data_IF_392812322952
#
_entry.id   IF_392812322952
#
_cell.length_a   1.000
_cell.length_b   1.000
_cell.length_c   1.000
_cell.angle_alpha   90.00
_cell.angle_beta   90.00
_cell.angle_gamma   90.00
#
_symmetry.space_group_name_H-M   'P 1'
#
loop_
_entity.id
_entity.type
_entity.pdbx_description
1 polymer ?
#
# COMPACT_ATOMS: atom_id res chain seq x y z
N UNK A 1 2.29 44.03 -16.46
CA UNK A 1 2.04 44.43 -14.69
C UNK A 1 0.98 44.87 -14.42
N UNK A 2 -0.49 44.80 -13.57
CA UNK A 2 -1.40 45.27 -12.84
C UNK A 2 -2.17 44.30 -12.34
N UNK A 3 -1.60 44.48 -10.91
CA UNK A 3 -2.99 44.13 -9.83
C UNK A 3 -2.78 42.39 -9.48
N UNK A 4 -1.38 41.93 -9.60
CA UNK A 4 -1.23 40.39 -8.66
C UNK A 4 -0.72 41.16 -7.30
N UNK A 5 -1.17 40.97 -6.20
CA UNK A 5 -0.36 40.41 -4.89
C UNK A 5 0.38 39.96 -4.97
N UNK A 6 1.68 41.04 -4.99
CA UNK A 6 3.27 39.97 -4.68
C UNK A 6 3.42 39.08 -3.53
N UNK A 7 2.80 38.85 -3.07
CA UNK A 7 3.00 37.25 -1.74
C UNK A 7 2.33 35.79 -1.95
N UNK A 8 1.48 35.81 -2.67
CA UNK A 8 1.25 34.08 -2.65
C UNK A 8 1.85 33.42 -4.32
N UNK A 9 2.63 32.28 -4.19
CA UNK A 9 3.45 31.81 -4.84
C UNK A 9 2.36 31.26 -5.93
N UNK A 10 2.16 31.94 -6.95
CA UNK A 10 2.30 31.17 -8.16
C UNK A 10 1.44 29.54 -8.39
N UNK A 11 0.43 29.21 -8.00
CA UNK A 11 0.17 27.60 -7.38
C UNK A 11 0.24 27.29 -8.54
N UNK A 12 -0.89 25.93 -8.85
CA UNK A 12 -0.45 24.54 -10.12
C UNK A 12 -2.07 25.32 -10.44
N UNK A 13 -3.19 25.53 -9.52
CA UNK A 13 -4.43 26.18 -10.14
C UNK A 13 -3.99 27.95 -11.02
N UNK A 14 -2.89 28.43 -10.28
CA UNK A 14 -2.65 29.79 -10.98
C UNK A 14 -1.92 29.52 -12.50
N UNK A 15 -1.05 28.56 -12.80
CA UNK A 15 -0.85 28.60 -14.15
C UNK A 15 -1.35 27.45 -14.44
N UNK A 16 -2.83 26.68 -14.67
CA UNK A 16 -3.94 26.34 -14.90
C UNK A 16 -4.85 27.17 -15.43
N UNK A 17 -5.20 28.41 -14.68
CA UNK A 17 -5.59 30.03 -15.30
C UNK A 17 -4.97 30.20 -16.16
N UNK A 18 -3.65 30.71 -16.38
CA UNK A 18 -3.05 31.22 -17.11
C UNK A 18 -3.04 30.48 -18.70
N UNK A 19 -2.93 29.50 -18.42
CA UNK A 19 -3.22 28.94 -20.14
C UNK A 19 -4.36 28.21 -20.57
N UNK A 20 -5.20 27.88 -19.38
CA UNK A 20 -6.21 27.45 -20.01
C UNK A 20 -7.61 28.11 -19.61
N UNK A 21 -7.37 29.56 -18.80
CA UNK A 21 -8.70 30.18 -18.84
C UNK A 21 -9.27 29.62 -17.18
N UNK A 22 -10.58 30.39 -17.49
CA UNK A 22 -11.20 29.82 -16.17
C UNK A 22 -11.68 28.85 -15.92
N UNK A 23 -12.05 28.16 -17.36
CA UNK A 23 -12.48 26.60 -17.18
C UNK A 23 -11.57 25.83 -16.71
N UNK A 24 -9.87 25.61 -17.40
CA UNK A 24 -9.10 25.09 -16.72
C UNK A 24 -8.90 25.52 -15.20
N UNK A 25 -8.68 26.04 -15.05
CA UNK A 25 -8.15 26.37 -13.65
C UNK A 25 -9.62 25.80 -12.36
N UNK A 26 -10.72 25.95 -13.05
CA UNK A 26 -11.87 25.41 -12.01
C UNK A 26 -11.65 23.76 -12.45
N UNK A 27 -11.55 23.13 -13.25
CA UNK A 27 -11.27 21.83 -13.96
C UNK A 27 -9.87 21.01 -12.82
N UNK A 28 -9.39 21.99 -13.16
CA UNK A 28 -7.76 21.51 -12.41
C UNK A 28 -8.00 21.40 -10.64
N UNK A 29 -8.68 22.45 -10.40
CA UNK A 29 -9.11 22.45 -8.26
C UNK A 29 -9.73 21.46 -8.51
N UNK A 30 -11.00 20.75 -8.95
CA UNK A 30 -11.34 19.85 -9.05
C UNK A 30 -10.76 18.42 -8.93
N UNK A 31 -9.82 18.15 -10.03
CA UNK A 31 -9.15 17.21 -10.35
C UNK A 31 -8.36 17.01 -8.65
N UNK A 32 -7.71 18.00 -8.74
CA UNK A 32 -6.52 18.39 -7.35
C UNK A 32 -7.39 17.80 -6.07
N UNK A 33 -8.93 18.31 -5.71
CA UNK A 33 -9.93 17.88 -4.60
C UNK A 33 -9.93 16.61 -4.65
N UNK A 34 -10.29 15.82 -5.81
CA UNK A 34 -10.23 14.36 -5.83
C UNK A 34 -9.04 13.50 -5.75
N UNK A 35 -8.16 13.67 -6.27
CA UNK A 35 -7.06 13.13 -5.60
C UNK A 35 -6.67 12.85 -4.42
N UNK A 36 -7.08 14.18 -3.63
CA UNK A 36 -6.54 14.53 -2.05
C UNK A 36 -7.29 13.46 -1.63
N UNK A 37 -9.37 13.63 -2.03
CA UNK A 37 -10.06 13.01 -0.94
C UNK A 37 -9.86 11.17 -1.14
N UNK A 38 -9.47 11.09 -2.63
CA UNK A 38 -9.10 9.95 -2.83
C UNK A 38 -7.94 9.08 -1.97
N UNK A 39 -6.81 9.73 -1.98
CA UNK A 39 -5.45 9.53 -0.94
C UNK A 39 -6.02 9.23 0.61
N UNK A 40 -7.08 10.12 1.28
CA UNK A 40 -7.54 10.10 2.45
C UNK A 40 -8.25 9.27 2.69
N UNK A 41 -9.46 8.58 1.58
CA UNK A 41 -10.05 7.01 1.51
C UNK A 41 -8.90 5.85 1.80
N UNK A 42 -8.00 5.64 0.64
CA UNK A 42 -7.32 5.03 0.60
C UNK A 42 -6.12 4.66 2.49
N UNK A 43 -5.93 5.56 2.54
CA UNK A 43 -5.33 6.09 4.15
C UNK A 43 -6.19 5.73 5.40
N UNK A 44 -7.24 5.61 5.22
CA UNK A 44 -8.62 4.98 6.24
C UNK A 44 -8.41 3.80 6.24
N UNK A 45 -8.32 3.20 4.92
CA UNK A 45 -8.66 1.77 4.58
C UNK A 45 -7.68 1.03 5.36
N UNK A 46 -6.44 1.38 4.62
CA UNK A 46 -5.17 0.90 5.47
C UNK A 46 -4.76 0.83 6.67
N UNK A 47 -5.02 2.18 6.84
CA UNK A 47 -4.93 2.29 8.32
C UNK A 47 -5.75 1.72 9.47
N UNK A 48 -7.04 1.05 8.73
CA UNK A 48 -7.91 -0.01 9.46
C UNK A 48 -7.44 -1.45 9.34
N UNK A 49 -6.95 -1.93 7.98
CA UNK A 49 -6.54 -2.91 7.71
C UNK A 49 -5.67 -3.34 8.78
N UNK A 50 -4.51 -2.06 8.72
CA UNK A 50 -3.48 -2.48 9.41
C UNK A 50 -3.58 -2.72 11.09
N UNK A 51 -4.45 -1.88 11.68
CA UNK A 51 -4.84 -2.15 13.26
C UNK A 51 -5.55 -3.48 12.93
N UNK A 52 -6.71 -3.66 12.80
CA UNK A 52 -7.38 -5.11 12.61
C UNK A 52 -6.40 -6.06 12.54
N UNK A 53 -5.76 -6.33 11.85
CA UNK A 53 -4.42 -7.43 11.59
C UNK A 53 -3.03 -7.15 12.86
N UNK A 54 -3.23 -6.33 13.77
CA UNK A 54 -2.20 -6.02 14.33
C UNK A 54 -3.43 -6.25 15.93
N UNK A 55 -4.45 -6.23 15.89
CA UNK A 55 -5.10 -6.44 17.07
C UNK A 55 -5.42 -7.93 16.78
N UNK A 56 -5.60 -8.72 15.63
CA UNK A 56 -5.41 -10.28 15.85
C UNK A 56 -4.53 -10.75 16.47
N UNK A 57 -2.99 -9.97 15.87
CA UNK A 57 -1.69 -10.45 16.25
C UNK A 57 -1.14 -10.46 17.95
N UNK A 58 -1.94 -9.44 18.42
CA UNK A 58 -1.85 -9.37 19.80
C UNK A 58 -2.73 -10.00 20.84
N UNK A 59 -3.97 -10.31 20.05
CA UNK A 59 -4.88 -11.00 20.79
C UNK A 59 -4.47 -12.88 20.80
N UNK A 60 -4.02 -12.82 19.32
CA UNK A 60 -3.07 -14.51 19.56
C UNK A 60 -1.95 -14.68 19.76
N UNK A 61 -1.08 -13.78 20.92
CA UNK A 61 0.39 -13.21 21.19
C UNK A 61 -0.41 -13.53 22.84
N UNK A 62 -1.53 -12.88 23.56
CA UNK A 62 -2.12 -12.98 24.36
C UNK A 62 -2.42 -14.31 24.88
N UNK A 63 -3.07 -15.00 24.06
CA UNK A 63 -3.85 -16.26 24.78
C UNK A 63 -2.55 -17.40 24.55
N UNK A 64 -1.50 -17.53 23.86
CA UNK A 64 -0.17 -18.41 24.02
C UNK A 64 -0.15 -19.20 23.19
N UNK A 65 -1.86 -19.25 21.79
CA UNK A 65 -2.12 -19.95 20.69
C UNK A 65 -1.56 -19.41 20.16
N UNK A 66 -0.31 -20.14 19.42
CA UNK A 66 0.42 -20.31 18.53
C UNK A 66 -0.33 -19.50 17.20
N UNK A 67 -0.02 -18.73 16.39
CA UNK A 67 -0.86 -18.22 15.42
C UNK A 67 -1.15 -19.71 14.38
N UNK A 68 -2.60 -19.52 14.21
CA UNK A 68 -3.27 -20.71 13.13
C UNK A 68 -2.96 -20.37 12.11
N UNK A 69 -1.86 -20.06 11.42
CA UNK A 69 -1.75 -19.73 10.25
C UNK A 69 -1.41 -21.57 9.51
N UNK A 70 -2.45 -21.63 8.71
CA UNK A 70 -2.56 -22.98 8.32
C UNK A 70 -1.61 -23.10 7.33
N UNK A 71 -0.51 -24.02 7.32
CA UNK A 71 0.63 -23.84 6.70
C UNK A 71 -0.12 -24.44 5.42
N UNK A 72 0.65 -23.90 3.90
CA UNK A 72 0.02 -24.02 3.04
C UNK A 72 1.17 -25.30 2.36
N UNK A 73 1.21 -26.11 1.83
CA UNK A 73 1.62 -27.64 1.06
C UNK A 73 2.14 -26.87 -0.25
N UNK A 74 3.21 -26.69 -0.53
CA UNK A 74 3.21 -26.56 -2.26
C UNK A 74 4.73 -27.33 -2.43
N UNK A 75 4.82 -28.11 -3.75
CA UNK A 75 6.16 -29.01 -3.81
C UNK A 75 6.95 -29.14 -2.25
N UNK A 76 6.70 -30.07 -1.73
CA UNK A 76 7.49 -30.14 -0.42
C UNK A 76 7.71 -29.39 0.95
N UNK A 77 7.62 -28.06 0.75
CA UNK A 77 7.80 -27.31 1.22
C UNK A 77 6.28 -26.36 1.94
N UNK A 78 6.78 -26.22 3.02
CA UNK A 78 5.61 -25.21 3.97
C UNK A 78 5.83 -23.94 4.51
N UNK A 79 4.83 -23.38 3.81
CA UNK A 79 4.98 -21.87 3.99
C UNK A 79 4.08 -21.64 5.02
N UNK A 80 4.27 -21.06 5.96
CA UNK A 80 3.53 -20.50 6.97
C UNK A 80 2.97 -18.83 6.79
N UNK A 81 4.13 -18.35 5.65
CA UNK A 81 4.17 -16.85 5.86
C UNK A 81 3.64 -16.11 4.45
N UNK A 82 2.85 -16.85 3.88
CA UNK A 82 1.54 -16.44 2.67
C UNK A 82 0.21 -17.15 2.82
N UNK A 83 -0.74 -16.26 2.23
CA UNK A 83 -2.05 -16.53 2.64
C UNK A 83 -2.95 -16.72 1.05
N UNK A 84 -3.70 -17.46 1.21
CA UNK A 84 -4.67 -16.74 -0.50
C UNK A 84 -6.05 -17.28 -0.42
N UNK A 85 -6.69 -15.97 -0.02
CA UNK A 85 -8.01 -16.37 0.42
C UNK A 85 -8.84 -17.16 -0.76
N UNK A 86 -8.38 -16.98 -2.21
CA UNK A 86 -8.83 -17.82 -3.18
C UNK A 86 -9.11 -19.12 -3.16
N UNK A 87 -7.96 -20.04 -2.64
CA UNK A 87 -7.28 -21.16 -2.77
C UNK A 87 -8.71 -22.19 -2.58
N UNK A 88 -8.95 -23.14 -2.74
CA UNK A 88 -9.71 -24.09 -2.51
C UNK A 88 -9.00 -24.77 -1.43
N UNK A 89 -9.33 -24.63 0.05
CA UNK A 89 -8.57 -25.73 0.78
C UNK A 89 -8.85 -27.22 0.41
N UNK A 90 -7.73 -27.66 -0.25
CA UNK A 90 -7.37 -28.82 0.08
C UNK A 90 -7.83 -29.90 1.22
N UNK A 91 -8.84 -30.61 1.29
CA UNK A 91 -8.88 -31.28 2.85
C UNK A 91 -7.63 -31.83 2.77
N UNK A 92 -7.04 -31.77 4.09
CA UNK A 92 -6.15 -32.47 4.69
C UNK A 92 -7.11 -33.96 4.76
N UNK A 93 -6.89 -35.44 4.26
CA UNK A 93 -7.52 -36.23 4.42
C UNK A 93 -6.87 -36.96 5.71
N UNK A 94 -7.49 -36.98 6.34
CA UNK A 94 -7.66 -37.63 7.95
C UNK A 94 -6.58 -36.98 9.34
N UNK A 95 -7.56 -35.65 10.03
CA UNK A 95 -7.69 -35.24 10.81
C UNK A 95 -9.45 -35.44 11.70
N UNK A 96 -9.41 -35.88 12.77
CA UNK A 96 -10.15 -36.43 13.39
C UNK A 96 -11.13 -35.33 14.01
N UNK A 97 -12.48 -34.84 13.58
CA UNK A 97 -13.01 -34.04 13.47
C UNK A 97 -13.97 -33.76 15.30
N UNK A 98 -13.18 -33.61 16.03
CA UNK A 98 -13.36 -34.06 17.84
C UNK A 98 -12.67 -32.47 18.37
N UNK A 99 -11.84 -32.03 17.75
CA UNK A 99 -10.71 -30.52 18.41
C UNK A 99 -11.60 -29.10 18.21
N UNK A 100 -12.32 -29.37 16.60
CA UNK A 100 -12.75 -27.65 16.66
C UNK A 100 -14.01 -27.15 17.11
N UNK A 101 -14.66 -28.04 17.76
CA UNK A 101 -15.89 -27.70 18.64
C UNK A 101 -15.75 -26.44 20.13
N UNK A 102 -14.26 -26.74 21.02
CA UNK A 102 -14.49 -25.95 21.63
C UNK A 102 -13.41 -24.58 21.10
N UNK A 103 -12.27 -24.87 20.45
CA UNK A 103 -11.74 -23.21 20.40
C UNK A 103 -12.61 -22.40 19.71
N UNK A 104 -14.12 -22.78 19.39
CA UNK A 104 -14.81 -22.18 19.09
C UNK A 104 -15.78 -20.89 19.54
N UNK A 105 -16.06 -21.51 21.23
CA UNK A 105 -16.49 -20.87 22.73
C UNK A 105 -16.05 -19.60 23.02
N UNK A 106 -14.71 -19.37 22.91
CA UNK A 106 -14.16 -18.10 23.29
C UNK A 106 -14.21 -17.08 22.07
N UNK A 107 -13.82 -18.03 21.06
CA UNK A 107 -13.18 -17.20 19.88
C UNK A 107 -14.61 -16.00 19.31
N UNK A 108 -15.68 -16.33 19.94
CA UNK A 108 -17.13 -15.91 19.28
C UNK A 108 -17.30 -14.22 20.09
N UNK A 109 -16.90 -14.17 21.27
CA UNK A 109 -16.34 -12.82 22.02
C UNK A 109 -15.49 -11.97 21.54
N UNK A 110 -14.75 -12.20 21.19
CA UNK A 110 -13.34 -11.16 20.34
C UNK A 110 -13.80 -11.24 18.62
N UNK A 111 -13.96 -12.08 18.38
CA UNK A 111 -14.54 -11.90 16.49
C UNK A 111 -16.05 -11.07 16.15
N UNK A 112 -16.90 -10.67 17.81
CA UNK A 112 -17.89 -10.14 17.14
C UNK A 112 -17.58 -8.72 17.76
N UNK A 113 -16.90 -8.22 18.78
CA UNK A 113 -16.33 -6.94 19.62
C UNK A 113 -15.11 -6.55 18.23
N UNK A 114 -14.17 -7.09 17.56
CA UNK A 114 -13.12 -6.54 16.95
C UNK A 114 -13.30 -7.28 15.76
N UNK A 115 -14.63 -6.05 15.16
CA UNK A 115 -15.23 -6.20 13.35
C UNK A 115 -14.48 -5.45 13.08
N UNK A 116 -13.87 -5.86 11.84
CA UNK A 116 -13.01 -4.61 10.99
C UNK A 116 -13.73 -3.94 10.18
N UNK A 117 -15.31 -3.93 9.91
CA UNK A 117 -15.92 -3.18 9.35
C UNK A 117 -16.90 -2.14 10.40
N UNK A 118 -16.57 -2.36 11.84
CA UNK A 118 -17.45 -1.34 12.55
C UNK A 118 -16.37 -1.00 13.64
N UNK A 119 -16.19 -1.80 14.89
CA UNK A 119 -15.20 -1.34 15.72
C UNK A 119 -13.99 -0.51 15.46
N UNK A 120 -13.41 -1.28 14.86
CA UNK A 120 -11.63 -0.45 14.23
C UNK A 120 -12.08 0.74 13.64
N UNK A 121 -12.42 1.05 12.40
CA UNK A 121 -12.87 1.95 11.86
C UNK A 121 -13.83 3.54 12.16
N UNK A 122 -14.00 3.07 13.48
CA UNK A 122 -14.57 4.27 14.67
C UNK A 122 -13.12 4.69 15.90
N UNK A 123 -12.76 3.85 15.86
CA UNK A 123 -11.42 3.36 16.84
C UNK A 123 -10.52 4.48 16.06
N UNK A 124 -9.93 3.98 14.97
CA UNK A 124 -9.26 4.88 14.08
C UNK A 124 -10.08 6.64 13.81
N UNK A 125 -11.28 6.53 13.64
CA UNK A 125 -11.69 8.04 13.45
C UNK A 125 -11.33 8.64 15.04
N UNK A 126 -11.49 8.24 15.95
CA UNK A 126 -11.77 8.46 17.33
C UNK A 126 -9.88 8.88 17.61
N UNK A 127 -9.21 7.84 17.02
CA UNK A 127 -7.71 8.17 17.52
C UNK A 127 -7.26 9.52 16.37
N UNK A 128 -7.85 9.68 15.01
CA UNK A 128 -7.05 10.53 13.90
C UNK A 128 -8.17 12.21 14.05
N UNK A 129 -9.21 11.85 14.99
CA UNK A 129 -9.86 13.42 15.45
C UNK A 129 -8.69 14.29 16.08
N UNK A 130 -8.29 13.54 17.47
CA UNK A 130 -7.34 14.74 18.08
C UNK A 130 -6.04 14.78 17.21
N UNK A 131 -5.56 13.96 16.89
CA UNK A 131 -4.58 14.06 15.85
C UNK A 131 -4.71 15.31 14.74
N UNK A 132 -5.66 15.30 14.19
CA UNK A 132 -5.93 16.16 12.33
C UNK A 132 -6.40 17.98 13.70
N UNK A 133 -6.88 18.00 14.42
CA UNK A 133 -7.38 19.06 15.03
C UNK A 133 -6.19 19.51 15.62
N UNK A 134 -5.01 18.65 16.00
CA UNK A 134 -4.03 19.75 16.54
C UNK A 134 -2.86 20.82 15.67
N UNK A 135 -3.60 22.17 16.06
CA UNK A 135 -3.08 23.51 15.31
C UNK A 135 -1.16 23.88 14.92
N UNK A 136 -0.24 22.59 15.14
CA UNK A 136 1.30 22.71 15.34
C UNK A 136 1.58 22.02 14.44
N UNK A 137 1.54 22.83 12.67
CA UNK A 137 2.04 22.04 11.59
C UNK A 137 3.68 21.30 12.44
N UNK A 138 4.31 22.07 13.00
CA UNK A 138 5.60 21.22 13.44
C UNK A 138 5.82 19.72 13.49
N UNK A 139 4.48 19.67 14.43
CA UNK A 139 4.63 18.10 14.59
C UNK A 139 4.35 16.69 14.01
N UNK A 140 3.86 17.56 12.64
CA UNK A 140 3.55 16.48 11.06
C UNK A 140 4.74 16.46 10.14
N UNK A 141 5.66 17.44 11.02
CA UNK A 141 6.96 17.36 9.86
C UNK A 141 8.05 16.78 10.44
N UNK A 142 7.67 16.73 12.02
CA UNK A 142 8.47 15.51 12.83
C UNK A 142 7.99 13.86 12.66
N UNK A 143 6.83 13.71 12.18
CA UNK A 143 6.25 12.49 11.82
C UNK A 143 6.53 12.51 10.15
N UNK A 144 7.17 12.98 9.51
CA UNK A 144 7.95 12.67 8.09
C UNK A 144 8.74 11.86 8.31
N UNK A 145 9.92 11.91 9.50
CA UNK A 145 10.89 10.83 9.55
C UNK A 145 10.31 9.87 10.17
N UNK A 146 9.43 9.07 10.77
CA UNK A 146 8.57 7.80 10.73
C UNK A 146 8.51 7.39 9.15
N UNK A 147 7.98 7.92 8.40
CA UNK A 147 7.33 7.86 7.28
C UNK A 147 8.84 6.72 6.27
N UNK A 148 9.87 7.46 6.18
CA UNK A 148 11.27 7.00 6.14
C UNK A 148 11.53 6.08 6.85
N UNK A 149 11.50 5.68 8.11
CA UNK A 149 11.54 4.64 8.71
C UNK A 149 11.18 3.62 8.03
N UNK A 150 9.61 3.97 8.46
CA UNK A 150 8.70 2.80 7.37
C UNK A 150 9.04 2.48 6.53
N UNK A 151 9.26 3.20 5.34
CA UNK A 151 9.75 2.95 4.08
C UNK A 151 11.23 1.90 4.02
N UNK A 152 11.65 2.24 4.67
CA UNK A 152 13.14 1.73 5.11
C UNK A 152 12.67 0.25 5.53
N UNK A 153 11.86 -0.08 6.89
CA UNK A 153 11.02 -1.31 7.53
C UNK A 153 10.47 -1.99 6.12
N UNK A 154 9.85 -1.67 5.56
CA UNK A 154 9.15 -2.90 4.39
C UNK A 154 10.39 -2.89 3.33
N UNK A 155 11.18 -1.93 3.31
CA UNK A 155 12.21 -2.08 2.36
C UNK A 155 13.28 -3.58 2.66
N UNK A 156 13.65 -4.03 3.88
CA UNK A 156 14.43 -4.77 4.07
C UNK A 156 13.57 -5.92 4.60
N UNK A 157 12.06 -5.62 4.59
CA UNK A 157 11.26 -6.70 4.93
C UNK A 157 10.87 -7.89 3.84
N UNK A 158 10.47 -6.99 2.45
CA UNK A 158 10.39 -7.85 1.37
C UNK A 158 11.87 -8.02 0.87
N UNK A 159 13.08 -7.57 0.60
CA UNK A 159 14.27 -8.22 0.77
C UNK A 159 14.51 -9.80 1.65
N UNK A 160 14.47 -9.92 2.87
CA UNK A 160 14.52 -10.87 3.43
C UNK A 160 13.07 -11.86 3.27
N UNK A 161 12.37 -11.59 2.93
CA UNK A 161 11.40 -12.54 2.37
C UNK A 161 11.37 -12.84 1.21
N UNK A 162 11.76 -12.07 0.13
CA UNK A 162 12.35 -12.70 -1.52
C UNK A 162 13.44 -13.72 -0.70
N UNK A 163 14.52 -13.38 -0.19
CA UNK A 163 15.88 -14.42 0.07
C UNK A 163 15.46 -15.73 0.39
N UNK A 164 14.40 -15.82 1.59
CA UNK A 164 13.85 -17.02 2.45
C UNK A 164 12.86 -17.95 1.26
N UNK A 165 12.08 -17.16 0.29
CA UNK A 165 11.12 -17.67 -0.60
C UNK A 165 12.26 -18.73 -1.64
N UNK A 166 13.22 -17.73 -2.19
CA UNK A 166 13.71 -17.94 -3.12
C UNK A 166 12.86 -17.70 -4.88
N UNK A 167 13.31 -17.77 -6.18
CA UNK A 167 12.94 -17.85 -7.58
C UNK A 167 11.51 -18.86 -7.67
N UNK A 168 10.59 -17.79 -8.06
CA UNK A 168 9.35 -19.07 -8.18
C UNK A 168 8.75 -17.78 -9.52
N UNK A 169 8.90 -18.33 -10.42
CA UNK A 169 8.70 -18.24 -11.51
C UNK A 169 9.23 -18.58 -13.14
N UNK A 170 7.90 -19.58 -13.77
CA UNK A 170 8.20 -19.70 -15.08
C UNK A 170 7.83 -18.72 -16.54
N UNK A 171 8.41 -18.70 -17.32
CA UNK A 171 7.69 -18.14 -18.11
C UNK A 171 7.58 -18.93 -19.90
N UNK A 172 7.99 -20.00 -19.27
CA UNK A 172 7.49 -21.25 -20.36
C UNK A 172 5.99 -21.65 -19.84
N UNK A 173 4.91 -21.90 -21.08
CA UNK A 173 3.61 -22.50 -20.76
C UNK A 173 3.87 -24.29 -20.74
N UNK A 174 5.03 -24.76 -20.82
CA UNK A 174 5.11 -26.18 -20.97
C UNK A 174 5.73 -26.58 -19.91
N UNK A 175 5.95 -25.76 -18.56
CA UNK A 175 6.69 -26.06 -17.42
C UNK A 175 5.64 -26.86 -17.10
N UNK A 176 5.89 -28.30 -15.74
CA UNK A 176 4.75 -29.07 -15.22
C UNK A 176 4.73 -28.50 -13.82
N UNK A 177 4.34 -27.72 -14.08
CA UNK A 177 4.03 -26.88 -12.65
C UNK A 177 2.90 -25.10 -13.26
N UNK A 178 1.34 -25.96 -13.22
CA UNK A 178 0.88 -24.92 -13.39
C UNK A 178 0.51 -23.70 -12.28
N UNK A 179 1.36 -23.65 -11.59
CA UNK A 179 1.08 -22.73 -10.71
C UNK A 179 2.30 -21.73 -10.50
N UNK A 180 3.34 -21.76 -11.19
CA UNK A 180 4.33 -20.51 -11.57
C UNK A 180 4.21 -19.99 -13.06
N UNK A 181 3.62 -20.54 -13.94
CA UNK A 181 3.28 -19.73 -15.20
C UNK A 181 2.09 -18.71 -14.84
N UNK A 182 2.66 -17.35 -15.44
CA UNK A 182 1.98 -16.12 -15.93
C UNK A 182 1.93 -15.47 -17.30
N UNK A 183 1.10 -15.51 -17.87
CA UNK A 183 0.94 -15.12 -19.05
C UNK A 183 1.49 -13.12 -19.41
N UNK A 184 2.14 -13.37 -19.90
CA UNK A 184 2.81 -11.76 -20.13
C UNK A 184 2.29 -10.63 -20.44
N UNK A 185 1.28 -11.25 -20.79
CA UNK A 185 -0.13 -9.47 -21.17
C UNK A 185 -1.47 -10.43 -20.64
N UNK A 186 -1.50 -9.38 -19.77
CA UNK A 186 -3.07 -9.68 -19.58
C UNK A 186 -3.72 -8.19 -19.88
N UNK A 187 -5.21 -8.40 -20.43
CA UNK A 187 -6.13 -7.52 -20.44
C UNK A 187 -5.78 -6.15 -19.11
N UNK A 188 -5.56 -6.92 -18.14
CA UNK A 188 -5.41 -6.06 -16.50
C UNK A 188 -4.57 -5.09 -16.68
N UNK A 189 -3.80 -4.80 -17.33
CA UNK A 189 -2.91 -4.19 -17.97
C UNK A 189 -3.08 -2.35 -17.44
N UNK A 190 -4.04 -2.55 -18.09
CA UNK A 190 -4.70 -0.63 -17.96
C UNK A 190 -4.74 -0.57 -16.30
N UNK A 191 -5.24 -1.35 -15.15
CA UNK A 191 -5.24 -1.07 -13.55
C UNK A 191 -3.74 -0.23 -13.76
N UNK A 192 -2.76 -1.21 -14.07
CA UNK A 192 -1.74 -1.13 -13.80
C UNK A 192 -1.19 0.41 -14.00
N UNK A 193 -1.55 1.11 -15.28
CA UNK A 193 -1.76 2.41 -15.39
C UNK A 193 -2.35 3.10 -14.58
N UNK A 194 -2.99 3.15 -13.85
CA UNK A 194 -4.04 4.22 -12.96
C UNK A 194 -3.29 3.90 -11.66
N UNK A 195 -2.91 2.82 -11.31
CA UNK A 195 -1.60 2.70 -9.87
C UNK A 195 -0.55 3.65 -10.18
N UNK A 196 -0.11 3.39 -11.63
CA UNK A 196 1.14 4.09 -11.84
C UNK A 196 1.24 5.37 -11.74
N UNK A 197 -0.02 6.11 -12.33
CA UNK A 197 -0.43 7.48 -12.46
C UNK A 197 -0.52 8.26 -10.94
N UNK A 198 -1.15 7.52 -10.31
CA UNK A 198 -1.03 7.77 -8.76
C UNK A 198 0.14 7.70 -7.88
N UNK A 199 0.62 6.20 -8.24
CA UNK A 199 2.08 6.72 -7.76
C UNK A 199 3.07 7.87 -7.80
N UNK A 200 3.55 7.98 -9.65
CA UNK A 200 3.71 9.54 -9.56
C UNK A 200 3.04 10.66 -9.61
N UNK A 201 2.41 10.54 -8.50
CA UNK A 201 1.35 11.62 -8.52
C UNK A 201 2.06 12.97 -7.44
N UNK A 202 2.95 13.83 -8.24
CA UNK A 202 3.37 14.94 -6.98
C UNK A 202 3.14 16.67 -7.77
N UNK A 203 2.38 16.21 -8.89
CA UNK A 203 2.32 17.44 -9.76
C UNK A 203 1.64 18.84 -8.93
N UNK A 204 1.23 18.46 -8.16
CA UNK A 204 0.03 19.46 -7.26
C UNK A 204 1.06 20.52 -6.62
N UNK A 205 1.57 19.70 -5.77
CA UNK A 205 3.00 20.11 -4.88
C UNK A 205 4.16 20.41 -5.53
N UNK A 206 4.86 19.84 -6.29
CA UNK A 206 6.11 20.34 -6.99
C UNK A 206 6.80 21.84 -7.19
N UNK A 207 5.90 22.60 -7.55
CA UNK A 207 5.95 23.79 -7.94
C UNK A 207 6.34 24.53 -6.66
N UNK A 208 5.48 24.02 -5.59
CA UNK A 208 6.15 24.79 -4.15
C UNK A 208 7.29 24.04 -3.57
N UNK A 209 7.63 22.80 -3.82
CA UNK A 209 8.65 22.42 -3.69
C UNK A 209 9.88 23.24 -4.19
N UNK A 210 10.01 22.91 -5.46
CA UNK A 210 11.08 23.35 -6.59
C UNK A 210 11.43 24.55 -6.51
N UNK A 211 10.25 25.64 -6.02
CA UNK A 211 10.73 26.93 -5.57
C UNK A 211 11.68 27.32 -3.82
N UNK A 212 11.54 25.95 -3.50
CA UNK A 212 12.28 26.65 -2.23
C UNK A 212 14.07 25.55 -2.32
N UNK A 213 14.29 25.46 -3.28
CA UNK A 213 15.36 24.49 -3.81
C UNK A 213 16.72 26.20 -3.79
N UNK A 214 17.67 25.17 -3.33
CA UNK A 214 18.67 26.64 -3.28
C UNK A 214 19.69 27.22 -4.33
N UNK A 215 19.54 25.76 -5.19
CA UNK A 215 20.22 26.16 -6.33
C UNK A 215 19.32 25.87 -7.97
N UNK A 216 17.99 26.98 -8.29
CA UNK A 216 17.18 26.47 -8.98
C UNK A 216 17.31 26.31 -9.96
N UNK A 217 18.36 26.56 -10.69
CA UNK A 217 19.18 26.33 -12.17
C UNK A 217 19.21 24.90 -12.71
N UNK A 218 19.28 23.97 -11.19
CA UNK A 218 19.51 22.45 -11.42
C UNK A 218 17.87 21.81 -11.56
N UNK A 219 17.12 22.74 -11.02
CA UNK A 219 15.48 22.01 -11.01
C UNK A 219 14.90 20.69 -11.53
N UNK A 220 15.33 20.88 -13.43
CA UNK A 220 14.75 20.41 -14.43
C UNK A 220 15.63 19.08 -14.34
N UNK A 221 17.06 19.05 -13.78
CA UNK A 221 18.08 17.41 -13.40
C UNK A 221 17.57 16.88 -11.78
N UNK A 222 17.80 17.73 -11.27
CA UNK A 222 17.44 17.20 -10.14
C UNK A 222 15.91 16.37 -9.94
N UNK A 223 14.63 16.57 -10.36
CA UNK A 223 13.80 16.40 -10.34
C UNK A 223 13.65 15.16 -11.35
N UNK A 224 14.07 15.47 -12.42
CA UNK A 224 14.68 14.17 -13.41
C UNK A 224 15.53 13.24 -12.71
N UNK A 225 16.25 13.12 -12.25
CA UNK A 225 17.11 12.24 -10.97
C UNK A 225 15.58 11.53 -9.85
N UNK A 226 15.45 12.15 -9.31
CA UNK A 226 14.30 11.96 -8.38
C UNK A 226 13.20 10.92 -8.94
N UNK A 227 12.21 10.96 -10.16
CA UNK A 227 11.27 10.29 -10.71
C UNK A 227 12.13 9.16 -11.37
N UNK A 228 13.47 9.27 -11.61
CA UNK A 228 14.35 8.01 -11.65
C UNK A 228 14.61 7.01 -11.08
N UNK A 229 14.79 7.80 -9.73
CA UNK A 229 14.65 6.45 -8.86
C UNK A 229 13.80 6.25 -8.03
N UNK A 230 13.11 7.08 -7.73
CA UNK A 230 11.81 6.38 -7.80
C UNK A 230 11.08 5.28 -8.21
N UNK A 231 10.76 5.90 -9.68
CA UNK A 231 10.71 4.35 -10.55
C UNK A 231 11.64 3.10 -10.31
N UNK A 232 12.84 3.73 -10.14
CA UNK A 232 13.79 2.35 -10.38
C UNK A 232 13.56 1.78 -9.23
N UNK A 233 12.95 2.15 -7.95
CA UNK A 233 12.20 1.65 -6.54
C UNK A 233 11.36 1.03 -6.57
N UNK A 234 10.36 1.46 -7.14
CA UNK A 234 9.17 0.81 -7.57
C UNK A 234 9.27 -0.66 -8.45
N UNK A 235 10.20 -0.66 -9.64
CA UNK A 235 10.03 -1.66 -9.84
C UNK A 235 11.45 -2.72 -9.19
N UNK A 236 12.16 -2.11 -8.72
CA UNK A 236 13.06 -3.05 -7.88
C UNK A 236 12.08 -3.83 -6.97
N UNK A 237 11.12 -2.78 -6.29
CA UNK A 237 10.14 -4.08 -5.10
C UNK A 237 9.28 -4.59 -5.82
N UNK A 238 8.61 -4.19 -6.63
CA UNK A 238 7.72 -4.84 -7.78
C UNK A 238 8.12 -5.88 -8.36
N UNK A 239 9.21 -6.18 -8.73
CA UNK A 239 9.96 -7.73 -9.44
C UNK A 239 10.47 -8.51 -8.55
N UNK A 240 11.34 -7.41 -7.43
CA UNK A 240 11.72 -8.49 -6.26
C UNK A 240 11.08 -9.50 -5.81
N UNK A 241 9.51 -8.79 -5.32
CA UNK A 241 8.12 -9.43 -4.52
C UNK A 241 7.57 -10.34 -6.12
N UNK A 242 7.22 -10.08 -6.90
CA UNK A 242 6.77 -10.80 -7.79
C UNK A 242 7.14 -11.71 -8.15
N UNK A 243 8.55 -12.08 -8.62
CA UNK A 243 9.34 -12.90 -8.62
C UNK A 243 9.95 -14.15 -7.46
N UNK A 244 9.90 -13.49 -5.96
CA UNK A 244 10.13 -14.09 -5.22
C UNK A 244 8.50 -14.75 -4.43
N UNK A 245 7.39 -14.23 -5.10
CA UNK A 245 6.30 -14.87 -4.15
C UNK A 245 6.15 -16.34 -4.46
N UNK A 246 5.94 -17.58 -3.50
CA UNK A 246 5.72 -18.62 -4.35
C UNK A 246 4.29 -19.34 -4.35
N UNK A 247 3.50 -18.56 -4.31
CA UNK A 247 1.83 -18.87 -4.60
C UNK A 247 1.71 -18.39 -6.09
N UNK A 248 0.35 -18.92 -6.80
CA UNK A 248 -0.17 -18.46 -8.10
C UNK A 248 -0.12 -17.26 -7.76
N UNK A 249 0.41 -16.23 -8.78
CA UNK A 249 0.63 -15.12 -8.99
C UNK A 249 -1.18 -14.63 -9.11
N UNK A 250 -2.07 -15.16 -9.43
CA UNK A 250 -3.57 -14.80 -9.15
C UNK A 250 -3.71 -14.52 -7.84
N UNK A 251 -2.75 -15.37 -6.54
CA UNK A 251 -3.38 -14.87 -4.96
C UNK A 251 -2.60 -13.56 -4.75
N UNK A 252 -1.93 -12.65 -5.88
CA UNK A 252 -1.25 -11.09 -5.14
C UNK A 252 -2.64 -10.59 -4.86
N UNK A 253 -3.07 -10.25 -3.94
CA UNK A 253 -3.87 -9.49 -3.80
C UNK A 253 -3.54 -8.09 -4.43
N UNK A 254 -4.40 -7.03 -5.10
CA UNK A 254 -4.17 -5.97 -5.68
C UNK A 254 -4.80 -4.45 -4.83
#
# INVERSE_FOLDING_TARGET
LRGFSSSIGIEFVDVLHYYLGRYGSFVGFLFSMLSFVGALIVFFILLTNFLFHTGEFIHEYSQHSHPSMHPIFIHNQTFTDVVCENLPWMPITNASSRSQYMAKLESIDFNVFWDSQRFVPFLIFCLLFPVCTFGNPAFFSRFTAMGVVSLGYILVLILTKAISWGPHFDLYANSTDPYSYVPEFKPSLYNLTGICALAFFIHNAIHTIMKRQKNPKNNSRDLAIAFILVGLTYLLIGTIFFVGFPLPKSCLKD
#
